data_IF_233977099492
#
_entry.id   IF_233977099492
#
_cell.length_a   1.000
_cell.length_b   1.000
_cell.length_c   1.000
_cell.angle_alpha   90.00
_cell.angle_beta   90.00
_cell.angle_gamma   90.00
#
_symmetry.space_group_name_H-M   'P 1'
#
loop_
_entity.id
_entity.type
_entity.pdbx_description
1 polymer ?
#
# COMPACT_ATOMS: atom_id res chain seq x y z
N UNK A 1 34.88 -58.13 3.41
CA UNK A 1 35.66 -57.11 3.92
C UNK A 1 35.76 -56.18 2.89
N UNK A 2 35.32 -54.52 3.40
CA UNK A 2 34.75 -53.94 4.21
C UNK A 2 34.21 -52.86 2.89
N UNK A 3 32.86 -52.68 3.15
CA UNK A 3 31.54 -51.65 2.43
C UNK A 3 32.25 -50.46 3.53
N UNK A 4 33.32 -49.47 3.00
CA UNK A 4 33.10 -48.12 3.09
C UNK A 4 31.81 -47.12 3.25
N UNK A 5 31.04 -47.08 4.31
CA UNK A 5 30.32 -46.00 4.45
C UNK A 5 29.67 -44.50 3.05
N UNK A 6 28.87 -44.75 3.02
CA UNK A 6 28.12 -43.99 2.44
C UNK A 6 27.85 -42.67 3.76
N UNK A 7 28.57 -41.24 3.89
CA UNK A 7 28.29 -40.58 4.59
C UNK A 7 26.73 -39.64 4.22
N UNK A 8 25.98 -39.74 5.15
CA UNK A 8 24.44 -38.92 4.66
C UNK A 8 24.13 -37.87 4.90
N UNK A 9 24.44 -37.48 3.52
CA UNK A 9 23.91 -35.78 3.42
C UNK A 9 22.80 -35.27 4.11
N UNK A 10 23.25 -34.43 4.82
CA UNK A 10 22.19 -34.18 5.80
C UNK A 10 20.93 -33.30 5.24
N UNK A 11 20.09 -34.25 5.52
CA UNK A 11 18.90 -34.46 5.86
C UNK A 11 18.18 -32.39 5.88
N UNK A 12 18.71 -32.19 6.88
CA UNK A 12 18.94 -30.61 7.83
C UNK A 12 18.95 -29.66 6.38
N UNK A 13 20.26 -29.81 5.84
CA UNK A 13 20.86 -28.66 4.80
C UNK A 13 19.62 -28.91 3.40
N UNK A 14 18.90 -29.82 3.03
CA UNK A 14 17.93 -30.18 1.98
C UNK A 14 16.42 -29.29 2.78
N UNK A 15 16.34 -29.96 3.70
CA UNK A 15 15.12 -29.02 4.52
C UNK A 15 15.16 -27.93 4.86
N UNK A 16 16.46 -27.15 4.97
CA UNK A 16 16.30 -25.83 5.42
C UNK A 16 16.50 -24.98 3.83
N UNK A 17 16.49 -25.18 2.79
CA UNK A 17 16.68 -24.81 1.09
C UNK A 17 15.30 -24.80 0.56
N UNK A 18 14.35 -25.73 1.34
CA UNK A 18 13.03 -26.34 1.05
C UNK A 18 12.45 -25.11 1.85
N UNK A 19 12.43 -24.66 3.34
CA UNK A 19 11.74 -23.95 3.74
C UNK A 19 12.37 -22.50 3.13
N UNK A 20 13.35 -22.44 2.82
CA UNK A 20 13.71 -21.12 1.98
C UNK A 20 12.84 -20.89 0.57
N UNK A 21 12.69 -21.99 -0.02
CA UNK A 21 11.60 -21.93 -1.15
C UNK A 21 10.26 -21.88 -1.28
N UNK A 22 9.61 -22.10 0.07
CA UNK A 22 7.88 -22.08 1.01
C UNK A 22 8.01 -20.63 1.57
N UNK A 23 9.32 -20.23 1.86
CA UNK A 23 8.60 -18.49 2.15
C UNK A 23 7.62 -17.81 0.87
N UNK A 24 6.45 -17.94 1.33
CA UNK A 24 4.96 -16.80 1.22
C UNK A 24 5.78 -15.78 0.86
N UNK A 25 6.12 -15.69 -0.51
CA UNK A 25 6.59 -14.17 -1.20
C UNK A 25 5.86 -13.34 -0.97
N UNK A 26 6.04 -12.90 0.16
CA UNK A 26 5.16 -11.39 0.36
C UNK A 26 5.06 -10.23 -1.05
N UNK A 27 3.92 -10.16 -1.28
CA UNK A 27 3.58 -9.96 -2.63
C UNK A 27 4.44 -8.53 -3.31
N UNK A 28 5.07 -8.70 -4.69
CA UNK A 28 5.93 -7.89 -4.87
C UNK A 28 5.64 -5.88 -5.57
N UNK A 29 4.52 -5.80 -4.68
CA UNK A 29 3.90 -4.61 -4.09
C UNK A 29 4.53 -4.03 -2.73
N UNK A 30 4.22 -4.88 -2.18
CA UNK A 30 5.32 -4.57 -0.79
C UNK A 30 6.54 -4.24 -0.51
N UNK A 31 6.84 -4.99 -1.72
CA UNK A 31 8.56 -4.64 -2.49
C UNK A 31 8.57 -3.83 -3.39
N UNK A 32 8.03 -2.57 -3.81
CA UNK A 32 7.80 -2.10 -5.03
C UNK A 32 7.24 -0.75 -4.00
N UNK A 33 7.22 -0.42 -2.74
CA UNK A 33 7.38 0.85 -1.80
C UNK A 33 8.53 0.92 -0.92
N UNK A 34 9.66 0.89 -1.60
CA UNK A 34 11.08 0.54 -1.12
C UNK A 34 11.63 2.00 -1.98
N UNK A 35 11.33 2.88 -1.32
CA UNK A 35 11.79 4.04 -0.24
C UNK A 35 10.72 4.06 0.96
N UNK A 36 11.04 2.85 1.78
CA UNK A 36 10.26 2.65 2.64
C UNK A 36 11.00 3.30 3.91
N UNK A 37 10.58 3.39 5.16
CA UNK A 37 10.85 3.78 6.29
C UNK A 37 11.91 3.64 6.90
N UNK A 38 12.40 2.08 6.56
CA UNK A 38 13.71 1.25 6.95
C UNK A 38 14.94 1.74 5.81
N UNK A 39 14.23 2.30 4.54
CA UNK A 39 15.54 2.97 3.47
C UNK A 39 16.37 3.82 4.57
N UNK A 40 15.26 4.85 5.05
CA UNK A 40 15.49 5.87 5.87
C UNK A 40 16.32 5.75 7.04
N UNK A 41 15.68 5.36 7.78
CA UNK A 41 16.55 4.97 8.91
C UNK A 41 17.80 4.71 8.82
N UNK A 42 18.09 3.52 7.76
CA UNK A 42 19.27 3.08 7.93
C UNK A 42 20.10 3.75 7.27
N UNK A 43 20.62 4.53 6.20
CA UNK A 43 20.82 6.01 5.42
C UNK A 43 20.90 7.00 6.80
N UNK A 44 19.93 7.57 7.45
CA UNK A 44 20.17 8.47 8.53
C UNK A 44 20.85 8.21 9.79
N UNK A 45 20.94 7.11 10.53
CA UNK A 45 21.77 6.15 11.44
C UNK A 45 22.97 5.82 10.80
N UNK A 46 23.34 5.38 9.51
CA UNK A 46 24.87 5.58 9.13
C UNK A 46 25.46 7.13 8.94
N UNK A 47 24.30 7.95 8.72
CA UNK A 47 25.27 9.25 8.81
C UNK A 47 25.15 10.05 9.92
N UNK A 48 24.84 8.98 11.24
CA UNK A 48 24.30 9.89 12.55
C UNK A 48 23.51 11.22 12.99
N UNK A 49 22.58 11.28 11.71
CA UNK A 49 21.60 12.10 11.88
C UNK A 49 20.28 11.17 13.11
N UNK A 50 20.47 11.33 14.25
CA UNK A 50 19.55 10.42 14.77
C UNK A 50 18.03 11.23 14.88
N UNK A 51 18.11 12.73 14.49
CA UNK A 51 16.64 12.92 14.89
C UNK A 51 15.81 12.63 13.38
N UNK A 52 16.53 12.72 12.77
CA UNK A 52 15.84 12.27 11.34
C UNK A 52 15.16 10.74 11.62
N UNK A 53 16.68 9.85 11.94
CA UNK A 53 16.20 8.52 11.92
C UNK A 53 15.00 8.13 13.02
N UNK A 54 14.65 9.11 13.71
CA UNK A 54 14.09 9.02 15.13
C UNK A 54 12.36 9.20 14.37
N UNK A 55 12.74 10.50 13.51
CA UNK A 55 11.27 10.75 12.75
C UNK A 55 10.86 10.22 12.16
N UNK A 56 11.80 8.73 11.39
CA UNK A 56 11.34 7.65 10.31
C UNK A 56 11.15 6.68 10.60
N UNK A 57 11.49 6.00 12.46
CA UNK A 57 11.20 5.36 13.23
C UNK A 57 9.60 5.37 14.05
N UNK A 58 9.57 6.69 13.82
CA UNK A 58 7.73 7.60 14.32
C UNK A 58 7.42 6.75 12.87
N UNK A 59 7.81 7.31 11.99
CA UNK A 59 6.47 7.07 10.96
C UNK A 59 6.55 5.76 10.64
N UNK A 60 7.58 4.82 10.47
CA UNK A 60 7.01 3.69 10.70
C UNK A 60 6.30 3.06 11.53
N UNK A 61 6.49 3.24 12.62
CA UNK A 61 4.97 2.79 13.80
C UNK A 61 3.74 3.41 13.07
N UNK A 62 3.40 4.81 13.10
CA UNK A 62 2.56 5.15 12.31
C UNK A 62 2.08 4.22 11.28
N UNK A 63 2.80 3.95 10.58
CA UNK A 63 2.30 3.11 8.94
C UNK A 63 2.18 1.73 9.60
N UNK A 64 2.39 1.16 10.82
CA UNK A 64 1.70 0.25 11.10
C UNK A 64 0.21 0.30 12.47
N UNK A 65 0.22 1.49 12.94
CA UNK A 65 -1.44 1.80 13.30
C UNK A 65 -2.03 2.53 12.76
N UNK A 66 -2.23 2.68 11.54
CA UNK A 66 -3.02 3.29 10.61
C UNK A 66 -3.48 3.11 9.36
N UNK A 67 -2.28 1.69 9.12
CA UNK A 67 -2.65 0.62 8.02
C UNK A 67 -2.42 -0.38 8.40
N UNK A 68 -1.72 -0.99 8.86
CA UNK A 68 -1.35 -2.79 9.06
C UNK A 68 -2.67 -3.00 10.10
N UNK A 69 -2.78 -2.19 11.15
CA UNK A 69 -3.35 -3.28 12.13
C UNK A 69 -4.65 -2.83 11.36
N UNK A 70 -5.40 -1.53 11.15
CA UNK A 70 -6.74 -2.04 11.18
C UNK A 70 -7.29 -3.01 9.69
N UNK A 71 -6.34 -2.85 8.65
CA UNK A 71 -6.58 -4.25 7.92
C UNK A 71 -6.62 -5.58 8.76
N UNK A 72 -5.68 -5.71 9.68
CA UNK A 72 -5.53 -6.39 9.91
C UNK A 72 -6.99 -7.06 10.57
N UNK A 73 -7.37 -6.57 11.50
CA UNK A 73 -8.73 -6.24 12.50
C UNK A 73 -10.06 -6.40 11.13
N UNK A 74 -9.75 -5.97 10.09
CA UNK A 74 -10.69 -6.07 8.85
C UNK A 74 -10.53 -7.86 8.93
N UNK A 75 -9.30 -8.33 8.37
CA UNK A 75 -9.24 -9.53 7.97
C UNK A 75 -10.24 -10.59 9.20
N UNK A 76 -9.10 -10.52 10.32
CA UNK A 76 -10.12 -11.24 11.28
C UNK A 76 -11.28 -11.45 11.19
N UNK A 77 -11.92 -9.80 10.88
CA UNK A 77 -13.07 -10.09 11.49
C UNK A 77 -14.17 -10.70 10.53
N UNK A 78 -13.45 -10.91 8.96
CA UNK A 78 -14.01 -11.27 7.72
C UNK A 78 -13.74 -13.52 8.28
N UNK A 79 -12.74 -13.63 8.64
CA UNK A 79 -12.40 -14.54 9.29
C UNK A 79 -13.33 -15.80 10.19
N UNK A 80 -13.92 -14.54 11.23
CA UNK A 80 -14.68 -14.93 12.17
C UNK A 80 -16.04 -15.42 11.36
N UNK A 81 -16.37 -14.42 10.86
CA UNK A 81 -17.90 -14.57 10.13
C UNK A 81 -17.78 -15.77 9.52
N UNK A 82 -16.78 -16.54 8.69
CA UNK A 82 -17.03 -17.29 7.86
C UNK A 82 -16.55 -18.76 8.54
N UNK A 83 -16.13 -18.89 10.12
CA UNK A 83 -15.49 -19.89 10.80
C UNK A 83 -14.37 -20.69 10.81
N UNK A 84 -13.33 -19.26 10.02
CA UNK A 84 -11.95 -19.88 9.94
C UNK A 84 -10.72 -19.76 10.76
N UNK A 85 -11.60 -20.70 12.00
CA UNK A 85 -10.49 -20.71 12.67
C UNK A 85 -9.09 -20.44 13.16
N UNK A 86 -8.59 -21.25 12.27
CA UNK A 86 -7.35 -21.21 12.40
C UNK A 86 -6.78 -20.12 11.43
N UNK A 87 -7.49 -19.53 10.77
CA UNK A 87 -6.66 -18.20 9.90
C UNK A 87 -7.10 -16.86 10.90
N UNK A 88 -8.29 -17.30 11.91
CA UNK A 88 -8.08 -16.61 13.18
C UNK A 88 -7.28 -16.46 13.82
N UNK A 89 -6.97 -17.42 14.33
CA UNK A 89 -6.01 -17.84 14.90
C UNK A 89 -4.40 -17.47 14.80
N UNK A 90 -3.86 -17.46 13.60
CA UNK A 90 -2.61 -16.51 12.49
C UNK A 90 -2.77 -15.76 12.54
N UNK A 91 -4.12 -14.68 11.94
CA UNK A 91 -4.23 -13.54 11.76
C UNK A 91 -4.27 -12.52 13.39
N UNK A 92 -5.00 -13.02 14.51
CA UNK A 92 -4.52 -12.33 15.51
C UNK A 92 -2.75 -12.70 16.13
N UNK A 93 -1.84 -13.62 15.56
CA UNK A 93 -0.37 -13.64 16.13
C UNK A 93 -0.01 -12.45 15.15
N UNK A 94 -0.17 -12.26 14.00
CA UNK A 94 0.18 -11.39 12.77
C UNK A 94 -0.56 -10.25 13.60
N UNK A 95 -1.48 -9.54 13.58
CA UNK A 95 -1.65 -8.80 14.81
C UNK A 95 -0.75 -8.11 15.97
N UNK A 96 -0.64 -9.25 17.16
CA UNK A 96 0.56 -8.98 17.96
C UNK A 96 1.66 -8.80 17.43
N UNK A 97 2.03 -9.37 16.50
CA UNK A 97 3.57 -8.98 16.01
C UNK A 97 3.72 -7.66 15.38
N UNK A 98 2.27 -7.05 14.49
CA UNK A 98 2.68 -5.44 14.46
C UNK A 98 2.74 -4.83 15.36
N UNK A 99 1.94 -4.98 16.49
CA UNK A 99 2.01 -4.17 17.96
C UNK A 99 3.18 -4.35 18.56
N UNK A 100 3.52 -5.56 18.67
CA UNK A 100 5.08 -5.41 19.07
C UNK A 100 5.93 -4.44 17.91
N UNK A 101 6.10 -4.78 16.99
CA UNK A 101 6.65 -3.98 15.74
C UNK A 101 6.89 -2.31 16.22
N UNK A 102 5.25 -2.42 16.09
CA UNK A 102 5.61 -0.81 16.48
C UNK A 102 6.30 -0.37 17.55
N UNK A 103 5.87 -0.89 18.81
CA UNK A 103 6.47 -1.08 19.96
C UNK A 103 8.25 -0.78 19.99
N UNK A 104 8.68 -1.57 19.20
CA UNK A 104 10.31 -1.35 19.11
C UNK A 104 10.47 -0.25 18.33
N UNK A 105 9.83 -0.04 17.39
CA UNK A 105 9.92 1.40 16.77
C UNK A 105 10.40 2.25 17.22
N UNK A 106 8.80 2.51 18.13
CA UNK A 106 8.75 3.68 19.19
C UNK A 106 9.93 3.66 20.10
N UNK A 107 10.49 2.92 20.66
CA UNK A 107 11.57 2.44 21.25
C UNK A 107 12.73 2.84 20.94
N UNK A 108 13.00 2.76 19.45
CA UNK A 108 14.33 2.92 18.58
C UNK A 108 13.92 4.91 18.12
N UNK A 109 13.34 4.92 17.80
CA UNK A 109 13.23 6.38 18.30
C UNK A 109 13.41 7.07 19.08
N UNK A 110 13.49 7.12 20.73
CA UNK A 110 13.32 7.23 21.49
C UNK A 110 14.69 7.51 21.51
N UNK A 111 15.46 5.90 21.76
CA UNK A 111 16.90 6.25 21.77
C UNK A 111 17.88 6.05 20.59
N UNK A 112 17.31 7.14 19.56
CA UNK A 112 18.06 8.21 18.63
C UNK A 112 17.29 9.77 19.01
N UNK A 113 16.32 9.87 19.60
CA UNK A 113 16.32 11.67 20.02
C UNK A 113 17.06 11.96 21.40
N UNK A 114 17.51 10.97 22.35
CA UNK A 114 18.35 10.67 23.05
C UNK A 114 20.15 11.26 22.27
N UNK A 115 19.90 11.11 21.27
CA UNK A 115 21.26 10.84 20.74
C UNK A 115 21.37 12.24 19.72
N UNK A 116 20.07 13.05 19.46
CA UNK A 116 20.02 13.52 18.29
C UNK A 116 20.54 15.11 18.71
N UNK A 117 21.85 15.58 17.90
CA UNK A 117 21.51 17.02 17.98
C UNK A 117 21.43 17.96 16.71
N UNK A 118 20.24 16.81 16.24
CA UNK A 118 19.75 18.09 14.45
C UNK A 118 19.02 19.35 14.75
N UNK A 119 19.42 20.11 14.25
CA UNK A 119 18.98 21.18 14.20
C UNK A 119 17.06 21.63 14.25
N UNK A 120 16.55 22.27 14.87
CA UNK A 120 14.95 22.17 14.48
C UNK A 120 14.80 22.51 13.40
N UNK A 121 15.19 23.67 12.70
CA UNK A 121 14.23 23.48 11.12
C UNK A 121 14.58 22.34 10.34
N UNK A 122 15.94 21.79 10.23
CA UNK A 122 15.59 20.49 9.68
C UNK A 122 14.95 18.92 9.95
N UNK A 123 14.74 19.32 11.25
CA UNK A 123 13.32 18.44 12.01
C UNK A 123 11.85 19.00 11.47
N UNK A 124 12.00 20.31 11.24
CA UNK A 124 10.57 21.03 10.56
C UNK A 124 10.46 20.38 9.11
N UNK A 125 11.65 20.93 8.65
CA UNK A 125 11.41 20.23 7.04
C UNK A 125 11.31 18.52 7.06
N UNK A 126 11.72 17.54 7.37
CA UNK A 126 11.71 16.36 7.67
C UNK A 126 10.57 15.67 8.07
N UNK A 127 9.63 16.31 8.82
CA UNK A 127 8.44 16.30 9.19
C UNK A 127 7.58 16.83 7.98
N UNK A 128 7.88 17.30 7.34
CA UNK A 128 6.31 17.90 5.68
C UNK A 128 6.68 16.93 5.33
N UNK A 129 8.07 16.17 4.98
CA UNK A 129 8.28 15.10 4.00
C UNK A 129 8.03 13.98 4.42
N UNK A 130 7.67 13.21 5.84
CA UNK A 130 6.93 12.53 6.43
C UNK A 130 5.41 11.84 6.42
N UNK A 131 5.20 13.26 6.49
CA UNK A 131 3.49 13.84 6.38
C UNK A 131 3.03 13.32 4.92
N UNK A 132 3.96 14.38 3.99
CA UNK A 132 3.41 13.56 2.60
C UNK A 132 3.42 12.39 2.56
N UNK A 133 4.76 11.42 2.50
CA UNK A 133 4.81 10.52 2.85
C UNK A 133 3.62 9.41 2.89
N UNK A 134 3.13 9.55 4.32
CA UNK A 134 1.71 9.21 4.72
C UNK A 134 0.51 9.09 4.05
N UNK A 135 0.54 10.43 3.81
CA UNK A 135 -0.72 11.00 3.25
C UNK A 135 -0.45 10.21 1.50
N UNK A 136 0.20 10.10 1.14
CA UNK A 136 0.47 9.39 -0.08
C UNK A 136 0.05 8.08 0.22
N UNK A 137 0.62 7.09 1.30
CA UNK A 137 0.47 5.53 1.30
C UNK A 137 -1.24 5.49 1.86
N UNK A 138 -1.73 6.42 2.77
CA UNK A 138 -3.40 6.45 3.14
C UNK A 138 -3.89 6.54 1.91
N UNK A 139 -3.95 7.38 0.71
CA UNK A 139 -4.49 7.43 -0.12
C UNK A 139 -4.37 6.40 -0.93
N UNK A 140 -3.45 5.91 -1.03
CA UNK A 140 -3.33 4.42 -2.21
C UNK A 140 -3.86 2.74 -1.56
N UNK A 141 -3.84 2.82 -0.57
CA UNK A 141 -3.82 1.66 0.33
C UNK A 141 -5.09 0.98 -0.01
N UNK A 142 -6.00 1.48 0.00
CA UNK A 142 -7.42 0.53 -0.64
C UNK A 142 -7.42 0.34 -1.97
N UNK A 143 -7.08 1.43 -3.22
CA UNK A 143 -6.71 0.51 -4.31
C UNK A 143 -6.05 -0.29 -4.82
N UNK A 144 -5.10 -0.40 -3.20
CA UNK A 144 -3.75 -1.74 -3.78
C UNK A 144 -4.04 -2.74 -3.58
N UNK A 145 -5.51 -2.92 -2.15
CA UNK A 145 -6.03 -4.38 -2.03
C UNK A 145 -6.69 -5.21 -3.38
N UNK A 146 -7.18 -4.98 -4.34
CA UNK A 146 -7.45 -5.36 -5.69
C UNK A 146 -6.16 -5.87 -6.89
N UNK A 147 -5.65 -4.88 -6.57
CA UNK A 147 -4.29 -4.89 -7.50
C UNK A 147 -2.91 -5.96 -6.82
N UNK A 148 -2.84 -5.86 -5.48
CA UNK A 148 -1.27 -6.08 -4.60
C UNK A 148 -0.90 -7.03 -3.85
N UNK A 149 -2.68 -7.76 -2.98
CA UNK A 149 -2.68 -8.19 -1.71
C UNK A 149 -3.43 -9.11 -1.55
N UNK A 150 -4.47 -8.61 -0.46
CA UNK A 150 -5.48 -9.19 0.08
C UNK A 150 -6.85 -9.73 -1.15
N UNK A 151 -6.96 -9.11 -1.76
CA UNK A 151 -7.79 -9.77 -2.64
C UNK A 151 -7.73 -10.79 -3.36
N UNK A 152 -6.37 -10.57 -4.20
CA UNK A 152 -5.83 -12.09 -4.80
C UNK A 152 -5.09 -13.26 -3.88
N UNK A 153 -4.87 -13.04 -2.72
CA UNK A 153 -4.82 -13.88 -1.55
C UNK A 153 -5.87 -14.68 -1.06
N UNK A 154 -7.04 -13.78 -0.97
CA UNK A 154 -8.32 -14.07 -0.18
C UNK A 154 -9.40 -14.37 -1.02
N UNK A 155 -9.66 -13.75 -2.02
CA UNK A 155 -10.75 -14.30 -3.37
C UNK A 155 -10.50 -14.40 -4.57
N UNK A 156 -9.58 -13.58 -4.85
CA UNK A 156 -9.24 -13.73 -6.59
C UNK A 156 -8.82 -15.13 -6.52
N UNK A 157 -8.37 -16.12 -6.58
CA UNK A 157 -8.23 -17.33 -7.02
C UNK A 157 -9.53 -18.47 -6.81
N UNK A 158 -9.96 -18.08 -5.23
CA UNK A 158 -10.97 -18.76 -5.09
C UNK A 158 -12.09 -18.91 -5.93
N UNK A 159 -12.51 -16.79 -6.40
CA UNK A 159 -13.43 -17.22 -7.57
C UNK A 159 -13.57 -17.55 -8.89
N UNK A 160 -11.52 -17.15 -9.09
CA UNK A 160 -12.18 -18.21 -9.97
C UNK A 160 -11.98 -19.75 -10.66
N UNK A 161 -12.00 -20.36 -9.32
CA UNK A 161 -12.25 -22.08 -9.55
C UNK A 161 -14.22 -21.95 -9.37
N UNK A 162 -14.58 -20.86 -8.53
CA UNK A 162 -15.93 -21.45 -8.03
C UNK A 162 -16.71 -21.05 -9.80
N UNK A 163 -16.49 -20.42 -10.70
CA UNK A 163 -16.69 -19.76 -11.63
C UNK A 163 -16.55 -20.80 -12.83
N UNK A 164 -15.39 -21.36 -12.78
CA UNK A 164 -14.90 -23.10 -13.50
C UNK A 164 -16.04 -24.02 -13.25
N UNK A 165 -16.60 -23.88 -11.88
CA UNK A 165 -17.33 -25.22 -11.50
C UNK A 165 -18.93 -24.85 -11.67
N UNK A 166 -19.05 -23.49 -12.17
CA UNK A 166 -20.08 -23.36 -12.62
C UNK A 166 -21.33 -22.70 -11.08
N UNK A 167 -20.60 -22.62 -10.31
CA UNK A 167 -20.79 -21.94 -9.01
C UNK A 167 -20.72 -20.56 -8.57
N UNK A 168 -22.00 -20.10 -9.13
CA UNK A 168 -22.00 -18.27 -9.82
C UNK A 168 -22.82 -17.88 -8.50
N UNK A 169 -23.48 -18.88 -7.48
CA UNK A 169 -23.77 -18.17 -6.27
C UNK A 169 -22.86 -17.78 -5.54
N UNK A 170 -22.33 -18.56 -5.11
CA UNK A 170 -20.88 -18.60 -4.32
C UNK A 170 -20.20 -17.38 -4.83
N UNK A 171 -19.84 -17.48 -6.35
CA UNK A 171 -18.89 -16.78 -6.90
C UNK A 171 -19.09 -15.47 -6.67
N UNK A 172 -20.60 -14.78 -6.68
CA UNK A 172 -21.28 -13.69 -6.41
C UNK A 172 -21.43 -13.23 -5.05
N UNK A 173 -21.42 -14.20 -4.16
CA UNK A 173 -21.34 -13.80 -2.55
C UNK A 173 -19.45 -13.62 -1.94
N UNK A 174 -18.80 -14.09 -2.88
CA UNK A 174 -17.50 -14.33 -2.36
C UNK A 174 -16.97 -12.86 -3.03
N UNK A 175 -17.36 -12.09 -4.00
CA UNK A 175 -17.20 -10.66 -4.74
C UNK A 175 -17.75 -9.78 -4.33
N UNK A 176 -19.30 -10.04 -3.54
CA UNK A 176 -19.40 -8.87 -2.71
C UNK A 176 -18.85 -9.10 -1.45
N UNK A 177 -18.32 -9.80 -0.52
CA UNK A 177 -17.49 -9.78 0.59
C UNK A 177 -16.60 -9.28 0.57
N UNK A 178 -15.44 -9.09 -0.77
CA UNK A 178 -14.68 -8.70 -1.39
C UNK A 178 -14.85 -7.08 -1.30
N UNK A 179 -15.55 -6.36 -1.89
CA UNK A 179 -16.14 -5.38 -2.07
C UNK A 179 -16.59 -4.51 -0.75
N UNK A 180 -17.49 -5.41 0.15
CA UNK A 180 -17.42 -4.44 1.90
C UNK A 180 -15.89 -4.65 2.32
N UNK A 181 -14.85 -5.85 2.36
CA UNK A 181 -13.60 -5.45 2.89
C UNK A 181 -13.04 -4.46 2.44
N UNK A 182 -13.22 -4.10 1.18
CA UNK A 182 -12.88 -2.66 0.47
C UNK A 182 -13.77 -1.47 1.03
N UNK A 183 -14.84 -1.73 1.25
CA UNK A 183 -15.34 -0.35 1.78
C UNK A 183 -14.98 -0.16 3.43
N UNK A 184 -15.10 -1.10 3.89
CA UNK A 184 -14.17 -0.94 5.31
C UNK A 184 -12.81 -0.41 5.57
N UNK A 185 -11.86 -0.94 4.59
CA UNK A 185 -10.56 -0.53 3.82
C UNK A 185 -10.59 1.26 4.06
N UNK A 186 -11.45 1.83 3.28
CA UNK A 186 -11.13 3.04 2.81
C UNK A 186 -12.04 3.67 4.36
N UNK A 187 -13.11 3.34 4.68
CA UNK A 187 -13.48 4.02 5.78
C UNK A 187 -12.50 4.00 7.37
N UNK A 188 -11.86 2.56 7.56
CA UNK A 188 -11.08 2.82 8.96
C UNK A 188 -9.50 3.41 8.72
N UNK A 189 -9.27 3.11 7.70
CA UNK A 189 -7.53 3.67 6.93
C UNK A 189 -7.61 5.27 6.20
N UNK A 190 -8.37 5.31 5.19
CA UNK A 190 -8.44 6.40 4.73
C UNK A 190 -8.85 7.94 5.21
N UNK A 191 -10.51 7.20 5.00
CA UNK A 191 -11.42 8.54 5.95
C UNK A 191 -11.14 9.01 7.07
N UNK A 192 -10.79 8.03 8.05
CA UNK A 192 -10.44 8.02 9.33
C UNK A 192 -8.94 9.03 9.90
N UNK A 193 -7.95 8.72 8.83
CA UNK A 193 -6.95 9.59 8.67
C UNK A 193 -7.18 11.16 8.46
N UNK A 194 -7.97 11.24 7.33
CA UNK A 194 -7.84 12.72 6.74
C UNK A 194 -9.07 13.30 7.93
N UNK A 195 -9.52 12.29 8.44
CA UNK A 195 -10.59 13.34 9.51
C UNK A 195 -9.96 13.70 10.99
N UNK A 196 -8.84 12.47 10.88
CA UNK A 196 -8.07 12.55 12.28
C UNK A 196 -6.84 14.48 11.81
N UNK A 197 -6.34 13.76 10.55
CA UNK A 197 -5.80 15.30 9.67
C UNK A 197 -6.59 16.92 9.88
N UNK A 198 -7.71 17.06 10.04
CA UNK A 198 -8.98 17.58 9.90
C UNK A 198 -9.04 18.16 11.34
N UNK A 199 -9.36 17.63 12.39
CA UNK A 199 -8.92 17.81 13.46
C UNK A 199 -7.87 18.24 13.83
N UNK A 200 -6.69 18.33 13.33
CA UNK A 200 -5.27 18.57 13.63
C UNK A 200 -5.49 19.98 13.11
N UNK A 201 -6.32 20.55 12.15
CA UNK A 201 -5.98 22.14 12.05
C UNK A 201 -5.32 21.64 10.28
N UNK A 202 -5.03 21.07 9.80
CA UNK A 202 -4.46 20.58 8.62
C UNK A 202 -5.12 21.02 7.53
N UNK A 203 -4.41 21.17 6.69
CA UNK A 203 -5.49 21.73 5.26
C UNK A 203 -6.55 21.53 5.10
N UNK A 204 -7.43 22.56 5.92
CA UNK A 204 -9.13 22.02 6.04
C UNK A 204 -9.66 22.04 5.20
N UNK A 205 -9.63 22.92 3.94
CA UNK A 205 -10.32 22.33 2.49
C UNK A 205 -9.77 21.28 1.57
N UNK A 206 -8.53 20.71 1.75
CA UNK A 206 -8.58 19.71 1.32
C UNK A 206 -8.43 18.72 1.65
N UNK A 207 -8.55 18.28 3.13
CA UNK A 207 -9.21 16.95 4.21
C UNK A 207 -10.62 17.21 3.99
N UNK A 208 -11.59 17.98 3.77
CA UNK A 208 -12.66 18.07 3.51
C UNK A 208 -13.08 17.49 2.51
N UNK A 209 -12.54 17.81 1.36
CA UNK A 209 -12.18 17.21 -0.31
C UNK A 209 -12.31 16.01 -0.28
N UNK A 210 -11.35 15.25 -0.12
CA UNK A 210 -10.80 14.04 -0.06
C UNK A 210 -11.49 13.25 1.00
N UNK A 211 -12.23 13.52 2.06
CA UNK A 211 -13.36 12.74 3.04
C UNK A 211 -14.68 12.31 2.16
N UNK A 212 -15.08 13.91 1.68
CA UNK A 212 -15.91 13.91 1.06
C UNK A 212 -16.01 12.88 -0.34
N UNK A 213 -14.56 12.82 -1.23
CA UNK A 213 -14.48 11.85 -2.12
C UNK A 213 -14.54 10.50 -1.76
N UNK A 214 -13.47 9.99 -0.82
CA UNK A 214 -13.31 8.60 -0.22
C UNK A 214 -14.87 8.22 0.25
N UNK A 215 -15.55 8.88 0.79
CA UNK A 215 -16.86 8.52 1.25
C UNK A 215 -18.11 7.96 0.10
N UNK A 216 -18.18 8.73 -1.22
CA UNK A 216 -18.57 8.42 -2.45
C UNK A 216 -17.75 7.11 -2.80
N UNK A 217 -16.55 6.82 -2.92
CA UNK A 217 -15.77 5.38 -3.29
C UNK A 217 -16.34 4.47 -2.09
N UNK A 218 -16.33 4.47 -0.58
CA UNK A 218 -16.63 3.38 -0.15
C UNK A 218 -18.25 3.22 -0.22
N UNK A 219 -18.99 4.16 -0.64
CA UNK A 219 -20.37 3.76 -0.83
C UNK A 219 -20.75 3.27 -2.02
N UNK A 220 -19.75 3.05 -3.31
CA UNK A 220 -20.02 2.89 -4.46
C UNK A 220 -19.70 0.93 -3.76
N UNK A 221 -18.61 0.50 -3.46
CA UNK A 221 -18.05 -0.30 -2.46
C UNK A 221 -19.45 -1.08 -1.62
N UNK A 222 -20.05 -0.35 -1.14
CA UNK A 222 -21.17 -0.77 -0.05
C UNK A 222 -22.64 -1.27 -1.16
N UNK A 223 -22.46 -0.16 -2.07
CA UNK A 223 -23.87 -0.60 -2.94
C UNK A 223 -23.54 -2.01 -3.93
N UNK A 224 -22.45 -1.68 -4.17
CA UNK A 224 -21.73 -3.15 -5.20
C UNK A 224 -21.71 -4.47 -4.41
N UNK A 225 -21.62 -4.52 -3.35
CA UNK A 225 -21.66 -5.58 -2.23
C UNK A 225 -23.04 -5.97 -2.34
N UNK A 226 -24.05 -5.06 -2.56
CA UNK A 226 -25.71 -5.49 -1.99
C UNK A 226 -26.03 -5.51 -3.14
N UNK A 227 -25.64 -5.21 -4.56
CA UNK A 227 -26.15 -5.58 -5.75
C UNK A 227 -25.67 -7.01 -5.71
N UNK A 228 -24.97 -7.36 -5.77
CA UNK A 228 -23.87 -8.73 -5.95
C UNK A 228 -24.86 -9.35 -5.16
N UNK A 229 -24.85 -9.45 -3.85
CA UNK A 229 -26.09 -10.58 -3.19
C UNK A 229 -27.11 -10.64 -3.25
N UNK A 230 -27.67 -9.47 -4.08
CA UNK A 230 -29.26 -9.54 -4.96
C UNK A 230 -28.96 -10.28 -6.15
N UNK A 231 -28.17 -10.40 -6.44
CA UNK A 231 -28.19 -11.22 -7.72
C UNK A 231 -27.78 -12.76 -7.26
N UNK A 232 -26.90 -13.27 -6.10
CA UNK A 232 -26.43 -14.28 -6.00
C UNK A 232 -28.01 -14.83 -5.54
N UNK A 233 -29.08 -14.33 -4.31
CA UNK A 233 -30.03 -14.98 -4.26
C UNK A 233 -31.00 -15.29 -5.49
N UNK A 234 -31.08 -14.88 -6.70
CA UNK A 234 -31.41 -15.44 -7.77
C UNK A 234 -31.06 -17.04 -8.29
N UNK A 235 -29.99 -17.45 -7.50
CA UNK A 235 -29.53 -19.09 -7.12
C UNK A 235 -29.40 -19.33 -8.79
N UNK A 236 -29.88 -20.86 -8.74
CA UNK A 236 -29.50 -21.64 -10.29
C UNK A 236 -29.99 -20.27 -11.23
N UNK A 237 -30.60 -19.45 -11.24
CA UNK A 237 -31.43 -18.52 -12.74
C UNK A 237 -30.21 -17.55 -12.78
N UNK A 238 -28.84 -17.51 -12.14
CA UNK A 238 -28.00 -16.48 -12.27
C UNK A 238 -27.37 -16.99 -13.76
N UNK A 239 -27.17 -15.89 -14.57
CA UNK A 239 -26.63 -16.46 -16.24
C UNK A 239 -25.30 -15.99 -16.35
N UNK A 240 -24.39 -16.95 -16.59
CA UNK A 240 -22.93 -16.88 -16.62
C UNK A 240 -22.31 -15.15 -17.39
N UNK A 241 -23.26 -14.37 -17.82
CA UNK A 241 -22.98 -12.85 -18.27
C UNK A 241 -23.29 -11.93 -17.07
N UNK A 242 -24.31 -12.49 -16.48
CA UNK A 242 -24.26 -11.74 -14.83
C UNK A 242 -23.21 -11.77 -13.97
N UNK A 243 -22.50 -13.00 -13.82
CA UNK A 243 -20.75 -13.36 -13.24
C UNK A 243 -20.26 -13.28 -14.02
N UNK A 244 -19.81 -12.56 -15.20
CA UNK A 244 -18.87 -11.84 -15.81
C UNK A 244 -18.62 -10.62 -14.98
N UNK A 245 -17.88 -10.63 -13.79
CA UNK A 245 -16.88 -10.37 -13.20
C UNK A 245 -16.07 -9.22 -14.30
N UNK A 246 -16.54 -8.53 -14.92
CA UNK A 246 -15.75 -7.32 -15.20
C UNK A 246 -15.03 -7.34 -14.22
N UNK A 247 -13.31 -8.03 -13.82
CA UNK A 247 -12.36 -7.61 -13.46
C UNK A 247 -12.87 -6.08 -13.45
N UNK A 248 -13.30 -5.56 -12.36
CA UNK A 248 -13.02 -4.01 -12.18
C UNK A 248 -11.64 -3.70 -12.32
N UNK A 249 -11.00 -3.78 -13.43
CA UNK A 249 -10.31 -2.71 -13.89
C UNK A 249 -11.01 -1.38 -12.83
N UNK A 250 -10.55 -1.12 -11.68
CA UNK A 250 -11.12 -0.19 -10.87
C UNK A 250 -10.97 1.15 -12.08
N UNK A 251 -12.16 1.66 -11.82
CA UNK A 251 -12.95 1.89 -13.50
C UNK A 251 -11.55 2.84 -13.75
N UNK A 252 -10.82 2.45 -14.71
CA UNK A 252 -9.59 2.84 -15.30
C UNK A 252 -9.49 4.86 -15.18
N UNK A 253 -9.52 5.00 -14.22
CA UNK A 253 -10.90 6.61 -13.63
C UNK A 253 -9.93 7.62 -15.16
N UNK A 254 -11.30 7.73 -15.57
CA UNK A 254 -11.25 8.46 -16.97
C UNK A 254 -10.16 9.53 -17.24
N UNK A 255 -8.98 9.04 -17.36
CA UNK A 255 -7.81 9.93 -17.56
C UNK A 255 -8.08 10.51 -19.02
N UNK A 256 -7.89 11.90 -18.37
CA UNK A 256 -7.55 12.67 -19.99
C UNK A 256 -6.53 12.68 -20.64
N UNK A 257 -5.12 12.52 -19.91
CA UNK A 257 -3.35 11.94 -20.08
C UNK A 257 -3.05 10.94 -19.90
N UNK A 258 -2.77 10.11 -20.93
CA UNK A 258 -1.76 8.71 -20.38
C UNK A 258 -0.60 8.82 -19.51
N UNK A 259 -0.39 7.81 -19.31
CA UNK A 259 1.13 7.80 -18.54
C UNK A 259 1.84 8.16 -18.82
N UNK A 260 2.23 8.09 -20.15
CA UNK A 260 3.65 8.59 -20.99
C UNK A 260 3.44 9.89 -21.09
N UNK A 261 1.56 10.99 -21.71
CA UNK A 261 1.48 11.91 -21.58
C UNK A 261 2.15 12.76 -20.37
N UNK A 262 1.73 12.30 -19.07
CA UNK A 262 1.82 12.99 -17.70
C UNK A 262 3.75 12.65 -17.59
N UNK A 263 3.96 11.96 -17.91
CA UNK A 263 5.61 11.61 -18.20
C UNK A 263 5.84 12.78 -18.76
N UNK A 264 5.69 12.94 -19.55
CA UNK A 264 6.38 14.15 -20.98
C UNK A 264 5.86 15.40 -20.12
N UNK A 265 5.15 15.30 -19.74
CA UNK A 265 4.70 16.75 -18.88
C UNK A 265 5.89 16.84 -17.86
N UNK A 266 5.44 16.03 -16.83
CA UNK A 266 6.70 16.19 -16.08
C UNK A 266 8.07 16.37 -16.20
N UNK A 267 8.27 15.86 -17.57
CA UNK A 267 10.07 15.66 -17.78
C UNK A 267 10.15 16.61 -18.29
N UNK A 268 9.21 17.75 -19.05
CA UNK A 268 9.32 19.30 -19.75
C UNK A 268 8.67 20.49 -18.91
N UNK A 269 8.76 19.97 -17.63
CA UNK A 269 9.21 21.09 -16.30
C UNK A 269 10.34 21.46 -15.99
N UNK A 270 11.07 22.61 -16.16
CA UNK A 270 12.41 23.06 -16.62
C UNK A 270 13.20 23.11 -15.18
N UNK A 271 12.21 22.93 -13.95
CA UNK A 271 12.74 22.56 -12.68
C UNK A 271 13.11 20.93 -12.44
N UNK A 272 12.00 20.28 -12.99
CA UNK A 272 12.71 18.58 -13.12
C UNK A 272 13.58 18.82 -13.55
N UNK A 273 13.57 19.01 -15.31
CA UNK A 273 15.21 19.08 -16.44
C UNK A 273 16.09 19.31 -15.50
N UNK A 274 16.41 20.39 -14.52
CA UNK A 274 17.72 20.83 -13.91
C UNK A 274 17.80 19.28 -13.04
N UNK A 275 16.73 18.90 -12.29
CA UNK A 275 17.19 17.75 -11.40
C UNK A 275 17.79 16.40 -11.95
N UNK A 276 16.80 16.25 -12.88
CA UNK A 276 17.33 14.91 -13.97
C UNK A 276 18.37 14.90 -14.37
N UNK A 277 19.26 16.38 -15.01
CA UNK A 277 20.48 16.48 -16.10
C UNK A 277 21.50 15.87 -14.90
N UNK A 278 22.10 16.23 -13.66
CA UNK A 278 22.75 15.69 -12.69
C UNK A 278 22.92 13.78 -12.24
N UNK A 279 21.78 13.43 -12.96
CA UNK A 279 21.31 12.26 -12.28
C UNK A 279 21.37 11.19 -14.06
N UNK A 280 22.53 9.86 -13.74
CA UNK A 280 21.96 8.56 -14.64
C UNK A 280 21.07 7.63 -13.98
N UNK A 281 20.70 6.91 -14.93
CA UNK A 281 20.12 5.78 -14.84
C UNK A 281 18.47 5.88 -14.32
N UNK A 282 18.29 7.30 -14.74
CA UNK A 282 16.78 7.71 -13.84
C UNK A 282 16.01 7.03 -14.52
N UNK A 283 14.76 6.36 -13.92
CA UNK A 283 13.36 5.86 -14.83
C UNK A 283 12.00 6.70 -14.34
N UNK A 284 11.47 6.78 -14.80
CA UNK A 284 9.65 7.72 -14.65
C UNK A 284 8.79 6.33 -13.76
N UNK A 285 8.23 6.45 -12.96
CA UNK A 285 6.88 5.91 -12.30
C UNK A 285 5.98 7.08 -12.36
N UNK A 286 5.49 6.66 -13.47
CA UNK A 286 3.76 7.68 -13.43
C UNK A 286 2.76 6.56 -12.70
N UNK A 287 1.87 7.04 -11.98
CA UNK A 287 0.66 6.90 -11.26
C UNK A 287 -0.38 7.58 -11.40
N UNK A 288 -1.74 7.30 -11.45
CA UNK A 288 -2.84 7.94 -11.12
C UNK A 288 -3.22 8.01 -10.20
N UNK A 289 -3.51 9.21 -9.65
CA UNK A 289 -3.75 9.05 -7.88
C UNK A 289 -5.65 9.17 -8.35
N UNK A 290 -6.58 9.42 -9.42
CA UNK A 290 -7.86 9.35 -9.06
C UNK A 290 -8.20 10.95 -10.07
N UNK A 291 -7.36 11.65 -9.51
CA UNK A 291 -7.65 13.31 -10.18
C UNK A 291 -6.91 13.95 -10.88
N UNK A 292 -5.09 13.55 -10.28
CA UNK A 292 -3.97 14.27 -11.36
C UNK A 292 -2.96 12.99 -11.20
N UNK A 293 -1.65 13.14 -11.99
CA UNK A 293 -0.78 11.98 -12.47
C UNK A 293 -0.10 12.55 -11.37
N UNK A 294 0.88 11.63 -11.37
CA UNK A 294 1.90 11.81 -10.16
C UNK A 294 3.10 10.75 -10.86
N UNK A 295 4.41 11.58 -10.87
CA UNK A 295 5.35 10.92 -12.10
C UNK A 295 6.76 11.24 -11.11
N UNK A 296 6.77 9.81 -10.35
CA UNK A 296 8.29 10.02 -9.44
C UNK A 296 9.24 9.73 -10.58
N UNK A 297 10.63 10.44 -10.30
CA UNK A 297 11.53 10.12 -10.94
C UNK A 297 13.28 9.51 -10.09
N UNK A 298 12.87 7.91 -10.14
CA UNK A 298 13.92 7.36 -9.44
C UNK A 298 15.25 7.02 -10.07
N UNK A 299 16.22 6.97 -9.82
CA UNK A 299 17.40 6.02 -9.46
C UNK A 299 17.94 4.92 -8.82
N UNK A 300 18.05 4.12 -9.15
CA UNK A 300 18.98 2.41 -8.35
C UNK A 300 19.65 2.81 -7.49
N UNK A 301 20.48 3.99 -7.43
CA UNK A 301 21.17 4.19 -6.44
C UNK A 301 20.76 5.08 -5.26
N UNK A 302 19.34 6.15 -5.41
CA UNK A 302 19.52 7.06 -4.69
C UNK A 302 17.96 7.05 -4.13
N UNK A 303 17.02 6.30 -4.53
CA UNK A 303 15.22 6.06 -4.41
C UNK A 303 14.86 7.56 -5.34
N UNK A 304 13.72 7.80 -4.72
CA UNK A 304 12.79 8.82 -5.47
C UNK A 304 13.35 10.42 -5.91
N UNK A 305 13.60 10.91 -6.52
CA UNK A 305 14.75 11.86 -6.93
C UNK A 305 14.09 13.04 -7.37
N UNK A 306 12.75 13.54 -7.85
CA UNK A 306 11.80 14.56 -7.76
C UNK A 306 10.51 13.41 -8.29
N UNK A 307 9.36 13.93 -7.69
CA UNK A 307 7.93 13.85 -7.84
C UNK A 307 7.27 14.79 -8.30
N UNK A 308 6.40 14.50 -9.67
CA UNK A 308 6.15 15.84 -10.51
C UNK A 308 4.49 15.22 -10.46
N UNK A 309 3.25 16.45 -9.89
CA UNK A 309 2.04 16.22 -9.86
C UNK A 309 1.52 17.26 -11.08
N UNK A 310 0.78 16.24 -12.05
CA UNK A 310 0.55 16.63 -13.58
C UNK A 310 -1.12 16.62 -13.06
N UNK A 311 -1.46 17.86 -13.41
CA UNK A 311 -2.93 17.52 -13.46
C UNK A 311 -4.03 17.13 -14.60
N UNK A 312 -4.35 16.25 -14.67
CA UNK A 312 -5.37 15.35 -15.90
C UNK A 312 -6.18 15.42 -16.35
N UNK A 313 -7.28 17.01 -16.10
CA UNK A 313 -7.74 17.59 -16.74
C UNK A 313 -7.49 18.41 -17.91
N UNK A 314 -6.05 18.92 -17.04
CA UNK A 314 -5.42 20.37 -18.00
C UNK A 314 -4.04 20.14 -18.45
N UNK A 315 -3.35 19.58 -17.97
CA UNK A 315 -2.21 18.93 -18.49
C UNK A 315 -0.84 19.64 -18.12
N UNK A 316 -1.39 20.59 -16.81
CA UNK A 316 -0.18 21.54 -16.00
C UNK A 316 0.41 20.77 -15.31
N UNK A 317 1.70 21.04 -14.60
CA UNK A 317 2.12 21.09 -13.90
C UNK A 317 1.45 21.61 -12.34
N UNK A 318 1.06 20.62 -11.30
CA UNK A 318 0.55 21.50 -10.29
C UNK A 318 1.42 21.63 -9.18
N UNK A 319 2.46 20.91 -9.06
CA UNK A 319 3.42 20.75 -7.96
C UNK A 319 4.90 19.80 -8.41
N UNK A 320 5.83 19.90 -8.01
CA UNK A 320 6.98 19.45 -8.18
C UNK A 320 8.16 19.38 -7.28
N UNK A 321 7.94 18.13 -6.08
CA UNK A 321 8.79 18.08 -5.09
C UNK A 321 10.18 17.54 -5.53
N UNK A 322 11.01 18.60 -5.22
CA UNK A 322 12.26 18.21 -5.29
C UNK A 322 12.86 17.23 -4.32
N UNK A 323 13.10 15.89 -4.54
CA UNK A 323 13.48 15.41 -3.85
C UNK A 323 15.11 14.41 -3.83
N UNK A 324 15.76 15.26 -4.70
CA UNK A 324 16.77 15.30 -4.85
C UNK A 324 17.84 15.94 -3.80
N UNK A 325 18.77 15.44 -2.26
CA UNK A 325 19.44 15.96 -2.12
C UNK A 325 21.06 16.96 -2.76
N UNK A 326 20.98 18.19 -2.53
CA UNK A 326 22.35 18.56 -2.14
C UNK A 326 23.04 18.55 -0.94
#
# INVERSE_FOLDING_TARGET
>A
MSISTYRPFSITCFLSLVLCLFGIQLSDAVRRGTVDTGTMIICYERDHDYGRAALWYEAAADCLEIISRPMMLITIKYYQRYGMDKLVESATEELAQIDKQREQYLRSAQLCWEKSVTAQAVLVSEKNKISQFIEEWVSYYPNRFYNFGLYVDLFGKRQHLLLQKGDYETALNLEADSAEMCADLYLKITIAYFKSQLLKGRRLDVCRLLVSQYEKVRDIHCRRAILLRQLARKGRRVQPSEVAVRNVKVPKVRTRLTSDQATNVAKSCVSVQAILASHQGVRAYPWFQGFAWTVSFCNHGWGNLVTVIVDDETGEVVDAVNQSWN
#
